data_IF_739159690813
#
_entry.id   IF_739159690813
#
_cell.length_a   1.000
_cell.length_b   1.000
_cell.length_c   1.000
_cell.angle_alpha   90.00
_cell.angle_beta   90.00
_cell.angle_gamma   90.00
#
_symmetry.space_group_name_H-M   'P 1'
#
loop_
_entity.id
_entity.type
_entity.pdbx_description
1 polymer ?
#
# COMPACT_ATOMS: atom_id res chain seq x y z
N UNK A 1 -10.08 -6.50 -3.38
CA UNK A 1 -8.85 -5.86 -3.47
C UNK A 1 -7.94 -5.67 -2.35
N UNK A 2 -6.32 -5.86 -3.06
CA UNK A 2 -6.06 -5.70 -1.75
C UNK A 2 -4.75 -4.64 -1.75
N UNK A 3 -4.75 -4.16 -0.95
CA UNK A 3 -3.82 -2.78 -0.71
C UNK A 3 -2.64 -3.00 -0.14
N UNK A 4 -1.18 -2.84 -0.23
CA UNK A 4 -0.55 -3.39 0.35
C UNK A 4 -0.10 -1.97 0.89
N UNK A 5 0.79 -2.65 2.02
CA UNK A 5 1.74 -1.56 3.07
C UNK A 5 3.11 -1.71 2.92
N UNK A 6 3.95 -1.29 2.47
CA UNK A 6 5.32 -2.19 2.12
C UNK A 6 6.33 -1.41 3.50
N UNK A 7 7.20 -2.03 4.02
CA UNK A 7 8.33 -1.85 5.10
C UNK A 7 8.61 -0.60 4.96
N UNK A 8 9.53 -0.17 6.13
CA UNK A 8 10.40 1.16 5.73
C UNK A 8 11.57 1.09 4.85
N UNK A 9 11.35 1.62 4.03
CA UNK A 9 12.87 1.56 3.04
C UNK A 9 12.64 0.93 1.41
N UNK A 10 11.14 0.43 1.93
CA UNK A 10 10.80 -0.25 0.32
C UNK A 10 9.65 0.25 -0.26
N UNK A 11 9.26 0.29 -1.04
CA UNK A 11 8.23 0.95 -1.83
C UNK A 11 7.02 0.56 -2.66
N UNK A 12 6.50 1.26 -3.80
CA UNK A 12 5.62 0.56 -5.02
C UNK A 12 6.64 -0.98 -5.76
N UNK A 13 7.72 -0.29 -5.84
CA UNK A 13 8.37 -1.13 -6.91
C UNK A 13 9.00 -2.64 -5.96
N UNK A 14 8.94 -2.50 -5.29
CA UNK A 14 9.41 -3.97 -4.23
C UNK A 14 9.58 -5.26 -4.91
N UNK A 15 10.65 -5.89 -5.44
CA UNK A 15 10.27 -6.94 -6.41
C UNK A 15 9.29 -8.22 -5.56
N UNK A 16 9.45 -8.03 -4.28
CA UNK A 16 9.05 -9.03 -3.47
C UNK A 16 7.33 -8.80 -3.40
N UNK A 17 6.97 -7.30 -3.48
CA UNK A 17 6.00 -7.22 -3.34
C UNK A 17 5.07 -6.77 -4.43
N UNK A 18 5.16 -7.08 -5.67
CA UNK A 18 5.67 -6.88 -6.97
C UNK A 18 4.95 -8.71 -7.33
N UNK A 19 5.29 -9.39 -6.87
CA UNK A 19 5.41 -10.91 -7.19
C UNK A 19 4.22 -11.24 -6.18
N UNK A 20 4.20 -10.87 -5.01
CA UNK A 20 2.71 -11.04 -4.39
C UNK A 20 1.43 -10.69 -5.44
N UNK A 21 1.47 -9.62 -5.82
CA UNK A 21 0.81 -9.06 -6.85
C UNK A 21 0.25 -9.75 -7.57
N UNK A 22 1.34 -10.25 -8.58
CA UNK A 22 1.02 -10.69 -9.65
C UNK A 22 0.68 -11.72 -9.17
N UNK A 23 1.04 -12.63 -8.16
CA UNK A 23 -0.02 -14.42 -7.73
C UNK A 23 -0.86 -13.78 -7.79
N UNK A 24 -1.46 -12.73 -7.02
CA UNK A 24 -3.00 -11.88 -6.79
C UNK A 24 -4.14 -11.43 -7.91
N UNK A 25 -3.23 -11.04 -8.55
CA UNK A 25 -3.46 -10.69 -10.32
C UNK A 25 -4.06 -12.24 -10.90
N UNK A 26 -3.67 -12.87 -10.99
CA UNK A 26 -3.26 -13.97 -11.70
C UNK A 26 -4.48 -15.12 -11.46
N UNK A 27 -4.88 -14.64 -9.84
CA UNK A 27 -5.63 -15.32 -9.30
C UNK A 27 -7.33 -14.06 -9.54
N UNK A 28 -7.68 -13.41 -10.05
CA UNK A 28 -8.43 -12.20 -10.49
C UNK A 28 -8.62 -11.41 -9.07
N UNK A 29 -7.45 -11.07 -8.43
CA UNK A 29 -7.48 -10.02 -7.34
C UNK A 29 -7.08 -8.99 -7.35
N UNK A 30 -7.26 -7.93 -8.03
CA UNK A 30 -7.15 -6.31 -7.64
C UNK A 30 -6.39 -6.14 -6.65
N UNK A 31 -5.21 -5.46 -7.30
CA UNK A 31 -4.31 -4.52 -6.30
C UNK A 31 -3.52 -3.70 -6.06
N UNK A 32 -3.78 -2.98 -5.04
CA UNK A 32 -2.69 -1.42 -4.82
C UNK A 32 -1.62 -1.50 -4.35
N UNK A 33 -0.69 -1.14 -5.13
CA UNK A 33 0.69 -1.17 -4.57
C UNK A 33 1.20 1.21 -5.07
N UNK A 34 1.62 1.12 -4.07
CA UNK A 34 1.67 2.70 -3.26
C UNK A 34 2.85 3.05 -2.78
N UNK A 35 3.18 4.43 -3.04
CA UNK A 35 3.92 4.69 -1.85
C UNK A 35 3.42 5.48 -0.56
N UNK A 36 3.05 5.55 0.45
CA UNK A 36 2.90 6.11 1.83
C UNK A 36 3.27 7.30 1.69
N UNK A 37 4.69 7.28 1.84
CA UNK A 37 5.50 8.79 1.98
C UNK A 37 5.65 9.53 0.42
N UNK A 38 5.12 10.95 0.51
CA UNK A 38 5.71 11.47 -0.59
C UNK A 38 7.05 11.76 -0.38
N UNK A 39 7.42 11.88 -2.10
CA UNK A 39 9.27 11.72 -2.05
C UNK A 39 9.88 12.84 -1.05
N UNK A 40 9.17 14.24 -0.75
CA UNK A 40 9.57 15.34 -0.05
C UNK A 40 9.53 14.49 1.56
N UNK A 41 8.45 13.51 1.83
CA UNK A 41 8.47 13.17 3.08
C UNK A 41 9.58 12.07 3.45
N UNK A 42 9.32 11.10 2.13
CA UNK A 42 10.62 10.02 2.21
C UNK A 42 11.85 10.60 2.34
N UNK A 43 12.53 11.58 2.21
CA UNK A 43 13.55 11.99 1.79
C UNK A 43 13.85 12.37 3.84
N UNK A 44 13.69 12.68 4.74
CA UNK A 44 12.99 12.84 5.70
C UNK A 44 13.66 11.31 6.65
N UNK A 45 14.21 10.64 7.00
CA UNK A 45 14.34 8.80 7.10
C UNK A 45 13.79 8.47 8.32
N UNK A 46 13.82 9.28 9.50
CA UNK A 46 12.87 9.10 10.23
C UNK A 46 11.53 8.74 9.96
N UNK A 47 10.82 9.35 8.77
CA UNK A 47 9.47 9.42 8.92
C UNK A 47 9.08 7.56 8.28
N UNK A 48 10.03 7.49 8.15
CA UNK A 48 9.58 5.92 7.36
C UNK A 48 9.95 4.80 8.23
N UNK A 49 9.60 5.07 9.61
CA UNK A 49 9.51 4.84 10.82
C UNK A 49 8.49 5.17 11.78
N UNK A 50 7.61 6.56 11.06
CA UNK A 50 6.46 7.21 11.55
C UNK A 50 5.82 5.72 11.74
N UNK A 51 5.49 5.25 12.37
CA UNK A 51 4.05 3.87 12.26
C UNK A 51 2.77 5.38 12.05
N UNK A 52 2.74 5.93 12.85
CA UNK A 52 1.77 7.04 13.07
C UNK A 52 0.76 7.79 11.77
N UNK A 53 2.63 8.57 11.20
CA UNK A 53 2.19 8.98 10.04
C UNK A 53 1.64 7.44 8.51
N UNK A 54 2.65 6.84 8.56
CA UNK A 54 2.45 5.13 7.79
C UNK A 54 0.82 4.83 8.31
N UNK A 55 0.22 4.33 9.39
CA UNK A 55 -1.07 4.19 9.00
C UNK A 55 -2.43 5.65 8.58
N UNK A 56 -1.59 6.71 9.24
CA UNK A 56 -2.56 7.21 8.56
C UNK A 56 -2.97 7.99 6.85
N UNK A 57 -1.54 7.75 6.41
CA UNK A 57 -1.33 7.11 4.67
C UNK A 57 -2.52 6.57 4.03
N UNK A 58 -2.51 5.03 5.08
CA UNK A 58 -2.92 4.08 4.77
C UNK A 58 -4.45 3.73 5.02
N UNK A 59 -4.96 4.62 5.75
CA UNK A 59 -6.00 4.86 5.87
C UNK A 59 -6.26 5.78 4.94
N UNK A 60 -5.72 6.60 4.66
CA UNK A 60 -6.22 7.52 3.70
C UNK A 60 -6.47 6.83 2.55
N UNK A 61 -5.65 6.00 1.78
CA UNK A 61 -5.38 5.23 0.81
C UNK A 61 -6.98 4.31 1.07
N UNK A 62 -6.94 3.57 2.33
CA UNK A 62 -8.04 2.47 2.13
C UNK A 62 -9.54 3.36 2.16
N UNK A 63 -10.03 4.56 2.36
CA UNK A 63 -11.16 5.35 2.49
C UNK A 63 -11.24 5.79 0.90
N UNK A 64 -10.13 6.78 0.24
CA UNK A 64 -10.15 6.87 -1.15
C UNK A 64 -10.75 5.73 -2.18
N UNK A 65 -10.52 4.66 -1.70
CA UNK A 65 -10.96 2.87 -2.39
C UNK A 65 -11.77 2.79 -2.42
N UNK A 66 -12.87 3.22 -1.04
CA UNK A 66 -14.12 3.25 -0.77
C UNK A 66 -15.31 4.24 -1.87
N UNK A 67 -14.70 4.75 -1.88
CA UNK A 67 -14.99 6.19 -2.58
C UNK A 67 -14.67 5.89 -4.11
N UNK A 68 -14.04 5.69 -4.62
CA UNK A 68 -13.35 5.80 -6.12
C UNK A 68 -14.43 4.48 -7.20
N UNK A 69 -15.40 4.74 -8.02
CA UNK A 69 -16.38 3.65 -8.26
C UNK A 69 -15.47 2.94 -8.96
N UNK A 70 -14.89 2.58 -9.64
CA UNK A 70 -14.01 1.12 -10.13
C UNK A 70 -13.47 -0.10 -8.98
N UNK A 71 -13.60 0.47 -7.54
CA UNK A 71 -12.57 -0.08 -6.54
C UNK A 71 -13.76 -0.05 -5.60
N UNK A 72 -14.59 0.61 -4.82
CA UNK A 72 -15.82 1.31 -4.08
C UNK A 72 -16.70 -0.54 -4.19
N UNK A 73 -17.06 -1.26 -5.52
CA UNK A 73 -17.61 -2.64 -5.28
C UNK A 73 -16.83 -3.39 -4.48
N UNK A 74 -15.43 -3.42 -4.67
CA UNK A 74 -14.32 -4.92 -3.88
C UNK A 74 -14.38 -4.31 -2.74
N UNK A 75 -14.34 -5.93 -2.02
CA UNK A 75 -13.74 -5.96 -0.80
C UNK A 75 -12.72 -6.09 -0.73
N UNK A 76 -12.06 -4.70 0.24
CA UNK A 76 -10.79 -4.44 0.74
C UNK A 76 -10.25 -5.68 1.80
N UNK A 77 -8.60 -6.06 1.33
CA UNK A 77 -7.71 -6.45 2.29
C UNK A 77 -6.45 -5.97 2.11
N UNK A 78 -6.02 -6.01 3.54
CA UNK A 78 -5.13 -5.09 3.64
C UNK A 78 -3.73 -6.28 3.38
N UNK A 79 -2.60 -6.14 3.12
CA UNK A 79 -1.23 -6.85 2.47
C UNK A 79 0.01 -5.97 3.24
N UNK A 80 0.44 -6.32 4.34
CA UNK A 80 1.73 -5.47 5.64
C UNK A 80 2.87 -6.52 4.84
N UNK A 81 3.96 -5.76 5.17
CA UNK A 81 5.31 -6.03 4.63
C UNK A 81 6.10 -5.47 5.48
N UNK A 82 7.27 -6.74 6.31
CA UNK A 82 8.02 -6.33 7.38
C UNK A 82 7.13 -5.23 8.46
N UNK A 83 7.55 -4.09 8.36
CA UNK A 83 7.02 -2.70 9.27
C UNK A 83 5.81 -2.46 8.73
N UNK A 84 5.25 -2.63 7.91
CA UNK A 84 4.15 -2.75 6.75
C UNK A 84 2.93 -3.53 7.49
#
# INVERSE_FOLDING_TARGET
MVLFAHGSGSGRLSPRNTFVASQLHAAGIATLLLDLLTAQEDAVYQNRFDIGLLCRRLHAAASWLGTEPLTAPLSLGLFGASTG
#
